data_IF_717971302641
#
_entry.id   IF_717971302641
#
_cell.length_a   1.000
_cell.length_b   1.000
_cell.length_c   1.000
_cell.angle_alpha   90.00
_cell.angle_beta   90.00
_cell.angle_gamma   90.00
#
_symmetry.space_group_name_H-M   'P 1'
#
loop_
_entity.id
_entity.type
_entity.pdbx_description
1 polymer ?
#
# COMPACT_ATOMS: atom_id res chain seq x y z
N UNK A 1 0.98 -15.76 -25.72
CA UNK A 1 1.15 -14.49 -25.95
C UNK A 1 0.13 -13.73 -24.52
N UNK A 2 0.42 -12.68 -23.83
CA UNK A 2 0.09 -12.27 -22.88
C UNK A 2 -1.28 -11.55 -23.63
N UNK A 3 -2.48 -11.51 -23.25
CA UNK A 3 -3.13 -11.04 -23.78
C UNK A 3 -3.55 -9.59 -23.25
N UNK A 4 -4.05 -8.54 -23.74
CA UNK A 4 -3.94 -6.64 -23.33
C UNK A 4 -5.06 -6.61 -23.81
N UNK A 5 -6.14 -5.54 -22.87
CA UNK A 5 -7.33 -5.39 -23.38
C UNK A 5 -7.38 -4.15 -22.79
N UNK A 6 -7.28 -3.32 -24.05
CA UNK A 6 -7.26 -1.58 -23.93
C UNK A 6 -9.03 -0.86 -23.72
N UNK A 7 -9.44 -0.59 -22.98
CA UNK A 7 -10.50 0.19 -23.12
C UNK A 7 -11.02 1.72 -22.74
N UNK A 8 -11.31 2.84 -23.57
CA UNK A 8 -11.81 4.08 -23.67
C UNK A 8 -10.79 4.94 -24.43
N UNK A 9 -10.36 6.09 -23.87
CA UNK A 9 -9.91 7.24 -24.66
C UNK A 9 -8.20 7.27 -24.21
N UNK A 10 -7.81 6.16 -23.91
CA UNK A 10 -6.50 5.39 -24.27
C UNK A 10 -5.47 4.95 -25.57
N UNK A 11 -4.59 5.24 -26.63
CA UNK A 11 -3.90 4.79 -27.89
C UNK A 11 -3.76 3.32 -27.13
N UNK A 12 -3.88 2.36 -27.64
CA UNK A 12 -3.39 0.79 -27.67
C UNK A 12 -1.80 0.62 -27.94
N UNK A 13 -1.14 1.40 -28.80
CA UNK A 13 0.13 1.55 -29.13
C UNK A 13 0.76 1.98 -28.05
N UNK A 14 0.26 3.03 -27.44
CA UNK A 14 0.83 3.91 -25.84
C UNK A 14 1.22 2.41 -24.85
N UNK A 15 -0.08 2.06 -24.55
CA UNK A 15 0.01 0.46 -23.80
C UNK A 15 1.06 -0.29 -24.23
N UNK A 16 1.18 -0.78 -25.20
CA UNK A 16 2.41 -1.86 -25.88
C UNK A 16 3.34 -1.14 -25.41
N UNK A 17 3.71 -0.27 -26.08
CA UNK A 17 5.70 0.41 -25.87
C UNK A 17 5.47 0.31 -24.27
N UNK A 18 4.71 0.90 -23.39
CA UNK A 18 5.30 0.66 -22.24
C UNK A 18 4.83 -0.81 -21.11
N UNK A 19 4.69 -1.24 -21.75
CA UNK A 19 4.68 -2.83 -21.77
C UNK A 19 6.23 -3.53 -22.12
N UNK A 20 6.30 -3.24 -23.52
CA UNK A 20 7.46 -3.19 -24.46
C UNK A 20 8.68 -3.10 -23.35
N UNK A 21 8.57 -1.93 -22.70
CA UNK A 21 9.91 -1.67 -21.88
C UNK A 21 9.96 -1.99 -20.86
N UNK A 22 8.87 -2.79 -20.62
CA UNK A 22 9.26 -4.12 -19.11
C UNK A 22 9.74 -5.18 -19.60
N UNK A 23 9.06 -5.48 -20.25
CA UNK A 23 9.38 -6.80 -21.49
C UNK A 23 11.09 -7.02 -21.27
N UNK A 24 11.20 -5.86 -21.93
CA UNK A 24 13.00 -5.62 -21.96
C UNK A 24 14.29 -5.69 -20.78
N UNK A 25 13.27 -5.79 -19.66
CA UNK A 25 13.96 -5.45 -18.04
C UNK A 25 13.29 -6.70 -17.35
N UNK A 26 12.46 -6.84 -17.78
CA UNK A 26 11.85 -8.16 -16.99
C UNK A 26 10.94 -9.50 -17.69
N UNK A 27 11.19 -10.76 -17.39
CA UNK A 27 10.13 -11.73 -18.03
C UNK A 27 8.77 -12.16 -17.59
N UNK A 28 8.31 -11.06 -18.11
CA UNK A 28 6.93 -11.52 -17.22
C UNK A 28 6.46 -12.53 -16.88
N UNK A 29 5.58 -13.00 -16.09
CA UNK A 29 5.33 -14.56 -15.87
C UNK A 29 4.35 -14.70 -16.93
N UNK A 30 4.27 -15.86 -17.83
CA UNK A 30 3.06 -16.93 -18.68
C UNK A 30 1.88 -16.96 -18.19
N UNK A 31 1.29 -16.93 -16.83
CA UNK A 31 0.32 -17.21 -16.45
C UNK A 31 -1.04 -15.90 -15.67
N UNK A 32 -0.28 -15.06 -16.49
CA UNK A 32 -1.08 -13.36 -16.13
C UNK A 32 -2.17 -14.02 -17.36
N UNK A 33 -3.70 -13.79 -17.03
CA UNK A 33 -4.07 -14.52 -18.67
C UNK A 33 -4.73 -13.00 -19.29
N UNK A 34 -4.57 -12.00 -18.70
CA UNK A 34 -5.02 -10.94 -19.27
C UNK A 34 -4.21 -9.21 -18.36
N UNK A 35 -4.04 -8.37 -18.95
CA UNK A 35 -3.78 -6.67 -18.78
C UNK A 35 -5.16 -5.78 -19.36
N UNK A 36 -5.91 -5.74 -18.50
CA UNK A 36 -6.68 -4.73 -18.46
C UNK A 36 -6.48 -3.14 -18.05
N UNK A 37 -6.40 -2.43 -19.05
CA UNK A 37 -6.33 -0.85 -19.15
C UNK A 37 -7.88 0.16 -19.74
N UNK A 38 -8.14 0.45 -18.27
CA UNK A 38 -9.22 0.87 -18.17
C UNK A 38 -9.56 2.87 -17.63
N UNK A 39 -9.74 3.69 -19.15
CA UNK A 39 -10.41 4.81 -18.56
C UNK A 39 -11.68 4.88 -18.19
N UNK A 40 -12.76 4.43 -18.20
CA UNK A 40 -13.99 4.73 -18.12
C UNK A 40 -14.64 2.93 -17.55
N UNK A 41 -15.12 3.77 -16.01
CA UNK A 41 -15.73 2.49 -15.07
C UNK A 41 -17.00 1.90 -15.34
N UNK A 42 -17.72 2.50 -17.00
CA UNK A 42 -18.80 1.42 -17.50
C UNK A 42 -18.18 -0.09 -17.51
N UNK A 43 -17.26 0.17 -18.69
CA UNK A 43 -16.62 -1.46 -18.19
C UNK A 43 -15.95 -2.23 -17.50
N UNK A 44 -16.37 -1.91 -16.00
CA UNK A 44 -16.05 -2.78 -14.99
C UNK A 44 -17.05 -4.06 -14.84
N UNK A 45 -18.45 -3.48 -15.23
CA UNK A 45 -19.65 -4.07 -14.94
C UNK A 45 -19.17 -5.60 -16.25
N UNK A 46 -18.06 -5.19 -17.30
CA UNK A 46 -18.17 -6.13 -18.20
C UNK A 46 -16.87 -6.90 -17.68
N UNK A 47 -15.99 -6.11 -17.19
CA UNK A 47 -15.02 -7.11 -16.56
C UNK A 47 -15.21 -8.15 -15.01
N UNK A 48 -16.14 -7.47 -14.60
CA UNK A 48 -16.89 -8.71 -13.26
C UNK A 48 -17.53 -9.88 -13.60
N UNK A 49 -18.14 -9.70 -15.17
CA UNK A 49 -18.45 -10.90 -15.51
C UNK A 49 -17.64 -11.97 -15.32
N UNK A 50 -16.23 -11.47 -15.94
CA UNK A 50 -15.01 -12.88 -16.23
C UNK A 50 -14.22 -13.03 -14.98
N UNK A 51 -14.46 -12.32 -13.98
CA UNK A 51 -13.73 -12.63 -12.41
C UNK A 51 -14.62 -13.53 -11.76
N UNK A 52 -13.85 -14.91 -11.19
CA UNK A 52 -14.36 -16.06 -10.42
C UNK A 52 -15.26 -15.10 -9.17
N UNK A 53 -16.65 -15.94 -8.90
CA UNK A 53 -17.97 -15.86 -8.11
C UNK A 53 -17.55 -15.03 -7.56
N UNK A 54 -16.13 -16.20 -6.77
CA UNK A 54 -15.71 -15.47 -5.07
C UNK A 54 -15.70 -14.34 -5.00
N UNK A 55 -14.59 -13.56 -6.00
CA UNK A 55 -13.76 -12.94 -5.86
C UNK A 55 -14.70 -11.45 -6.33
N UNK A 56 -16.02 -11.73 -7.01
CA UNK A 56 -16.65 -10.39 -7.45
C UNK A 56 -17.01 -9.52 -6.21
N UNK A 57 -17.22 -10.42 -4.68
CA UNK A 57 -18.25 -9.46 -4.25
C UNK A 57 -16.91 -8.08 -3.72
N UNK A 58 -15.26 -8.61 -3.69
CA UNK A 58 -14.32 -7.82 -3.17
C UNK A 58 -14.15 -6.89 -4.51
N UNK A 59 -14.33 -7.34 -6.11
CA UNK A 59 -13.64 -6.47 -6.67
C UNK A 59 -15.24 -5.42 -7.04
N UNK A 60 -16.33 -5.77 -6.91
CA UNK A 60 -17.44 -4.54 -6.73
C UNK A 60 -17.06 -3.70 -5.49
N UNK A 61 -17.05 -4.27 -3.98
CA UNK A 61 -15.98 -3.09 -3.50
C UNK A 61 -15.15 -2.48 -3.64
N UNK A 62 -14.24 -2.65 -4.20
CA UNK A 62 -13.15 -2.02 -4.84
C UNK A 62 -13.34 -0.82 -6.00
N UNK A 63 -13.99 -1.50 -7.23
CA UNK A 63 -13.94 -0.84 -8.23
C UNK A 63 -15.42 -0.25 -8.39
N UNK A 64 -16.27 -0.46 -7.81
CA UNK A 64 -17.30 1.09 -8.29
C UNK A 64 -17.60 1.82 -7.32
N UNK A 65 -16.55 2.05 -6.22
CA UNK A 65 -16.83 3.49 -5.41
C UNK A 65 -15.46 4.66 -5.91
N UNK A 66 -14.07 3.63 -5.88
CA UNK A 66 -13.17 4.20 -5.82
C UNK A 66 -11.99 3.54 -6.81
N UNK A 67 -11.95 3.46 -8.30
CA UNK A 67 -11.82 2.55 -9.00
C UNK A 67 -9.94 2.75 -9.34
N UNK A 68 -9.56 2.36 -8.60
CA UNK A 68 -7.66 1.80 -8.37
C UNK A 68 -7.04 0.70 -9.67
N UNK A 69 -5.87 1.12 -9.38
CA UNK A 69 -5.33 0.13 -10.34
C UNK A 69 -4.82 -1.21 -9.01
N UNK A 70 -5.21 -2.53 -9.41
CA UNK A 70 -5.10 -3.99 -8.50
C UNK A 70 -4.58 -5.12 -9.88
N UNK A 71 -4.20 -5.65 -9.08
CA UNK A 71 -3.85 -7.17 -9.25
C UNK A 71 -4.98 -8.17 -8.71
N UNK A 72 -5.64 -9.32 -9.52
CA UNK A 72 -6.01 -10.53 -9.00
C UNK A 72 -5.55 -11.46 -8.92
N UNK A 73 -5.31 -12.32 -8.11
CA UNK A 73 -4.81 -13.97 -8.22
C UNK A 73 -5.83 -15.21 -7.75
N UNK A 74 -6.46 -15.66 -8.22
CA UNK A 74 -7.28 -17.12 -8.25
C UNK A 74 -6.95 -18.52 -8.65
N UNK A 75 -6.87 -19.39 -7.90
CA UNK A 75 -6.01 -20.98 -8.36
C UNK A 75 -4.74 -20.00 -9.73
N UNK A 76 -5.02 -21.01 -10.85
CA UNK A 76 -4.01 -20.56 -11.94
C UNK A 76 -4.13 -19.06 -12.66
N UNK A 77 -5.82 -18.73 -12.17
CA UNK A 77 -5.73 -17.44 -12.98
C UNK A 77 -5.20 -16.21 -12.65
N UNK A 78 -4.70 -14.96 -13.32
CA UNK A 78 -4.41 -13.80 -12.95
C UNK A 78 -4.72 -12.58 -13.60
N UNK A 79 -5.10 -11.76 -13.19
CA UNK A 79 -5.63 -10.94 -13.62
C UNK A 79 -4.95 -9.24 -13.41
N UNK A 80 -3.75 -8.20 -14.47
CA UNK A 80 -4.27 -7.28 -14.12
C UNK A 80 -5.48 -5.56 -14.47
N UNK A 81 -6.08 -5.05 -13.49
CA UNK A 81 -6.58 -4.07 -14.11
C UNK A 81 -5.62 -2.75 -13.39
N UNK A 82 -5.85 -2.13 -14.85
CA UNK A 82 -4.34 -0.69 -14.36
C UNK A 82 -6.19 0.65 -14.49
N UNK A 83 -6.61 1.15 -13.86
CA UNK A 83 -8.18 1.97 -13.83
C UNK A 83 -7.17 3.19 -13.78
N UNK A 84 -7.13 4.35 -15.23
CA UNK A 84 -6.74 5.53 -15.46
C UNK A 84 -7.82 6.48 -15.48
N UNK A 85 -9.34 5.99 -14.52
CA UNK A 85 -10.46 6.71 -14.52
C UNK A 85 -10.55 7.81 -13.63
N UNK A 86 -9.79 7.79 -12.91
CA UNK A 86 -9.86 9.06 -11.92
C UNK A 86 -9.05 10.09 -11.67
N UNK A 87 -9.64 11.16 -11.68
CA UNK A 87 -9.05 12.46 -12.35
C UNK A 87 -7.39 12.75 -11.51
N UNK A 88 -7.68 11.96 -10.66
CA UNK A 88 -5.59 11.83 -9.79
C UNK A 88 -4.91 11.13 -10.49
N UNK A 89 -5.19 10.37 -11.44
CA UNK A 89 -4.31 9.02 -12.16
C UNK A 89 -4.43 9.41 -13.76
N UNK A 90 -4.91 10.79 -14.24
CA UNK A 90 -5.34 10.88 -15.93
C UNK A 90 -3.70 11.24 -16.21
N UNK A 91 -2.27 11.21 -15.55
CA UNK A 91 -1.47 11.79 -15.66
C UNK A 91 -0.65 10.82 -16.46
N UNK A 92 -1.14 9.35 -16.31
CA UNK A 92 -0.92 7.71 -16.81
C UNK A 92 -1.23 7.66 -18.54
N UNK A 93 -2.40 8.37 -18.57
CA UNK A 93 -2.77 8.64 -20.31
C UNK A 93 -1.14 9.25 -21.33
N UNK A 94 -0.33 9.98 -20.72
CA UNK A 94 0.52 10.90 -21.50
C UNK A 94 1.91 10.44 -21.01
N UNK A 95 2.00 10.03 -19.74
CA UNK A 95 2.66 9.49 -18.98
C UNK A 95 3.47 8.46 -18.90
N UNK A 96 4.39 7.58 -20.08
CA UNK A 96 4.56 6.04 -20.33
C UNK A 96 5.44 5.67 -19.28
N UNK A 97 6.57 6.11 -18.60
CA UNK A 97 7.23 6.34 -17.32
C UNK A 97 6.39 5.62 -16.29
N UNK A 98 5.40 6.80 -15.92
CA UNK A 98 4.51 6.10 -14.54
C UNK A 98 3.91 5.16 -15.03
N UNK A 99 2.82 4.61 -16.17
CA UNK A 99 1.94 3.74 -16.67
C UNK A 99 2.88 2.57 -16.45
N UNK A 100 4.18 2.55 -17.17
CA UNK A 100 5.18 1.05 -16.95
C UNK A 100 4.84 1.03 -15.20
N UNK A 101 5.94 1.99 -14.46
CA UNK A 101 5.38 2.28 -12.93
C UNK A 101 4.29 1.09 -12.51
N UNK A 102 3.07 1.54 -12.49
CA UNK A 102 1.73 1.36 -11.92
C UNK A 102 1.69 -0.26 -12.59
N UNK A 103 2.24 -0.35 -13.64
CA UNK A 103 2.03 -2.33 -14.64
C UNK A 103 3.06 -2.95 -13.75
N UNK A 104 4.03 -2.38 -13.81
CA UNK A 104 5.22 -3.39 -12.74
C UNK A 104 4.95 -3.32 -11.30
N UNK A 105 4.22 -2.43 -10.42
CA UNK A 105 3.75 -2.46 -9.62
C UNK A 105 2.75 -4.18 -9.84
N UNK A 106 1.72 -3.92 -9.88
CA UNK A 106 0.97 -5.09 -9.77
C UNK A 106 1.06 -6.25 -10.82
N UNK A 107 2.14 -6.22 -11.62
CA UNK A 107 2.90 -7.54 -12.09
C UNK A 107 3.56 -8.50 -10.77
N UNK A 108 4.76 -7.05 -9.99
CA UNK A 108 5.29 -7.92 -9.03
C UNK A 108 4.72 -8.22 -7.36
N UNK A 109 3.42 -7.84 -7.44
CA UNK A 109 2.30 -8.31 -6.17
C UNK A 109 1.56 -9.53 -6.95
N UNK A 110 1.65 -9.83 -8.28
CA UNK A 110 1.35 -11.49 -8.14
C UNK A 110 2.53 -12.13 -8.32
N UNK A 111 3.57 -11.89 -8.68
CA UNK A 111 4.78 -13.11 -8.44
C UNK A 111 5.00 -13.07 -7.02
N UNK A 112 4.88 -11.97 -6.05
CA UNK A 112 5.11 -12.21 -4.88
C UNK A 112 3.99 -13.28 -3.84
N UNK A 113 2.88 -12.29 -4.60
CA UNK A 113 1.61 -13.71 -3.95
C UNK A 113 2.03 -15.27 -4.77
N UNK A 114 2.36 -15.49 -5.56
CA UNK A 114 2.82 -16.93 -6.21
C UNK A 114 3.68 -17.19 -5.49
N UNK A 115 4.94 -16.61 -5.25
CA UNK A 115 6.24 -17.02 -4.27
C UNK A 115 5.34 -16.82 -2.50
N UNK A 116 4.34 -16.96 -2.65
CA UNK A 116 3.29 -17.21 -1.18
C UNK A 116 3.69 -15.95 0.28
N UNK A 117 4.08 -15.07 -0.39
CA UNK A 117 4.42 -13.79 0.14
C UNK A 117 2.99 -13.75 0.90
N UNK A 118 1.87 -13.28 0.78
CA UNK A 118 0.64 -13.32 1.43
C UNK A 118 0.48 -13.90 3.13
N UNK A 119 0.52 -15.28 2.62
CA UNK A 119 0.52 -16.21 3.49
C UNK A 119 1.75 -16.27 4.45
N UNK A 120 3.05 -15.65 4.35
CA UNK A 120 4.33 -15.41 5.22
C UNK A 120 3.80 -14.49 5.86
N UNK A 121 3.27 -12.42 5.25
CA UNK A 121 3.42 -11.82 6.39
C UNK A 121 2.05 -11.76 6.82
N UNK A 122 1.06 -12.87 6.72
CA UNK A 122 -0.13 -13.33 7.74
C UNK A 122 -0.23 -13.86 8.70
N UNK A 123 0.79 -14.94 8.49
CA UNK A 123 1.32 -15.81 9.67
C UNK A 123 2.71 -14.95 10.36
N UNK A 124 3.17 -14.20 9.85
CA UNK A 124 3.57 -13.18 11.15
C UNK A 124 3.67 -12.04 11.85
N UNK A 125 2.17 -11.83 11.08
CA UNK A 125 1.17 -10.83 11.71
C UNK A 125 0.74 -11.27 12.70
N UNK A 126 0.02 -12.50 12.52
CA UNK A 126 -0.52 -13.33 13.96
C UNK A 126 0.10 -13.68 14.87
N UNK A 127 1.17 -14.39 14.49
CA UNK A 127 2.64 -14.35 15.49
C UNK A 127 2.20 -13.52 16.40
N UNK A 128 3.28 -12.31 15.98
CA UNK A 128 3.72 -11.03 16.60
C UNK A 128 2.65 -10.68 17.36
N UNK A 129 1.15 -11.00 17.01
CA UNK A 129 -0.15 -10.07 18.04
C UNK A 129 -0.03 -11.63 18.82
N UNK A 130 -0.10 -12.06 18.92
CA UNK A 130 -0.35 -13.22 20.02
C UNK A 130 0.77 -13.24 20.82
N UNK A 131 2.14 -13.22 20.43
CA UNK A 131 3.06 -12.69 21.13
C UNK A 131 2.97 -11.35 22.15
N UNK A 132 2.29 -10.47 21.41
CA UNK A 132 2.34 -9.46 21.90
C UNK A 132 0.55 -9.04 22.96
N UNK A 133 0.14 -9.94 22.79
CA UNK A 133 -1.20 -10.21 23.65
C UNK A 133 -1.15 -9.93 24.84
N UNK A 134 -0.55 -10.24 25.70
CA UNK A 134 -0.16 -9.94 27.50
C UNK A 134 -0.45 -8.69 27.04
N UNK A 135 0.32 -7.77 26.40
CA UNK A 135 0.10 -6.60 26.31
C UNK A 135 -1.18 -5.83 26.10
N UNK A 136 -1.40 -5.94 25.31
CA UNK A 136 -2.52 -5.47 24.92
C UNK A 136 -3.53 -5.57 25.54
N UNK A 137 -3.31 -6.91 26.31
CA UNK A 137 -4.67 -6.96 27.95
C UNK A 137 -4.70 -6.00 28.98
N UNK A 138 -3.21 -5.37 29.04
CA UNK A 138 -3.12 -4.53 29.89
C UNK A 138 -3.21 -2.97 30.13
N UNK A 139 -3.77 -3.25 28.76
CA UNK A 139 -4.12 -1.57 28.22
C UNK A 139 -5.56 -1.21 28.13
N UNK A 140 -5.94 -2.38 28.61
CA UNK A 140 -8.27 -2.27 29.25
C UNK A 140 -7.90 -1.41 30.12
N UNK A 141 -7.03 -1.17 31.14
CA UNK A 141 -7.15 -0.39 32.18
C UNK A 141 -7.12 1.38 32.05
N UNK A 142 -6.90 1.44 30.55
CA UNK A 142 -6.68 2.95 30.33
C UNK A 142 -7.57 3.29 29.01
N UNK A 143 -8.35 1.87 27.90
CA UNK A 143 -9.10 2.33 27.32
C UNK A 143 -9.83 1.02 27.15
N UNK A 144 -11.70 1.40 26.63
CA UNK A 144 -12.38 0.27 26.24
C UNK A 144 -11.84 -1.07 25.81
N UNK A 145 -12.15 -2.14 26.24
CA UNK A 145 -11.44 -3.29 25.29
C UNK A 145 -11.69 -3.94 24.05
N UNK A 146 -13.27 -3.35 23.49
CA UNK A 146 -13.65 -3.39 22.21
C UNK A 146 -12.51 -2.22 21.62
N UNK A 147 -12.10 -1.38 21.83
CA UNK A 147 -11.49 -0.05 21.01
C UNK A 147 -10.23 -0.29 20.71
N UNK A 148 -9.33 -0.81 21.97
CA UNK A 148 -8.11 -1.21 22.27
C UNK A 148 -7.87 -2.45 21.38
N UNK A 149 -8.52 -3.57 21.11
CA UNK A 149 -8.81 -4.60 20.47
C UNK A 149 -8.83 -4.01 18.56
N UNK A 150 -9.56 -3.29 18.41
CA UNK A 150 -10.35 -2.54 17.20
C UNK A 150 -8.82 -2.22 16.61
N UNK A 151 -8.05 -0.99 17.17
CA UNK A 151 -6.70 -0.32 17.04
C UNK A 151 -5.57 -1.00 16.37
N UNK A 152 -5.59 -2.03 17.16
CA UNK A 152 -4.68 -3.28 17.36
C UNK A 152 -4.44 -3.77 15.60
N UNK A 153 -5.90 -4.18 15.89
CA UNK A 153 -6.76 -4.70 14.80
C UNK A 153 -6.37 -4.32 12.91
N UNK A 154 -6.84 -3.37 13.26
CA UNK A 154 -6.98 -1.94 12.11
C UNK A 154 -4.76 -1.38 11.76
N UNK A 155 -4.26 -1.44 12.86
CA UNK A 155 -2.87 -0.82 12.73
C UNK A 155 -2.48 -2.69 12.05
N UNK A 156 -2.60 -3.47 12.40
CA UNK A 156 -2.04 -4.94 11.93
C UNK A 156 -2.83 -5.12 10.13
N UNK A 157 -3.76 -4.71 10.41
CA UNK A 157 -4.07 -5.02 9.04
C UNK A 157 -3.29 -4.31 7.92
N UNK A 158 -3.38 -2.82 8.29
CA UNK A 158 -2.42 -1.74 7.17
C UNK A 158 -0.80 -1.99 7.25
N UNK A 159 -0.32 -2.72 8.06
CA UNK A 159 1.16 -3.04 8.37
C UNK A 159 0.97 -4.27 7.10
N UNK A 160 -0.07 -5.22 6.85
CA UNK A 160 0.24 -6.52 6.24
C UNK A 160 0.42 -5.98 4.89
N UNK A 161 -0.71 -5.15 4.37
CA UNK A 161 -0.42 -4.29 3.44
C UNK A 161 0.83 -3.54 2.87
N UNK A 162 1.20 -2.91 3.55
CA UNK A 162 2.17 -1.81 3.70
C UNK A 162 3.68 -2.62 3.28
N UNK A 163 3.99 -3.83 3.82
CA UNK A 163 4.83 -4.53 3.94
C UNK A 163 4.86 -5.20 2.74
N UNK A 164 4.10 -5.81 1.93
CA UNK A 164 3.80 -6.16 0.67
C UNK A 164 4.44 -4.93 -0.72
N UNK A 165 3.87 -3.47 -0.38
CA UNK A 165 4.03 -2.70 -1.24
C UNK A 165 5.95 -2.23 -0.94
N UNK A 166 6.51 -2.59 0.31
CA UNK A 166 7.93 -2.21 0.70
C UNK A 166 8.74 -3.48 -0.24
N UNK A 167 8.32 -4.03 -0.59
CA UNK A 167 8.65 -5.74 -0.91
C UNK A 167 8.45 -5.14 -2.66
N UNK A 168 7.64 -5.10 -3.02
CA UNK A 168 7.17 -4.70 -4.19
C UNK A 168 7.99 -3.56 -4.74
N UNK A 169 8.20 -2.55 -4.17
CA UNK A 169 8.58 -1.32 -4.71
C UNK A 169 10.56 -1.68 -4.76
N UNK A 170 10.96 -2.19 -3.58
CA UNK A 170 12.23 -3.10 -3.51
C UNK A 170 12.73 -3.46 -4.02
N UNK A 171 11.95 -4.63 -4.85
CA UNK A 171 12.16 -5.39 -6.17
C UNK A 171 12.38 -4.76 -7.24
N UNK A 172 11.42 -3.84 -7.70
CA UNK A 172 11.27 -3.42 -9.05
C UNK A 172 12.26 -2.17 -8.84
N UNK A 173 13.46 -1.63 -7.55
CA UNK A 173 13.98 -0.54 -7.65
C UNK A 173 15.55 -1.63 -8.57
N UNK A 174 15.14 -2.46 -7.62
CA UNK A 174 16.57 -3.71 -8.02
C UNK A 174 16.67 -4.20 -9.22
N UNK A 175 15.19 -4.15 -9.97
CA UNK A 175 15.29 -4.67 -11.37
C UNK A 175 15.10 -4.01 -12.50
N UNK A 176 15.78 -2.56 -11.85
CA UNK A 176 15.73 -1.64 -12.76
C UNK A 176 14.71 -0.81 -13.32
N UNK A 177 13.70 -0.97 -12.99
CA UNK A 177 12.19 -0.51 -13.09
C UNK A 177 11.72 0.69 -11.68
N UNK A 178 12.24 0.96 -10.87
CA UNK A 178 12.81 1.87 -9.81
C UNK A 178 12.18 3.42 -10.16
N UNK A 179 12.56 3.84 -11.51
CA UNK A 179 12.36 5.01 -12.20
C UNK A 179 10.52 5.19 -12.64
N UNK A 180 10.03 3.75 -13.13
CA UNK A 180 8.90 3.95 -13.30
C UNK A 180 8.36 4.26 -12.06
N UNK A 181 8.53 3.31 -11.07
CA UNK A 181 7.36 3.68 -9.97
C UNK A 181 7.32 5.28 -9.13
N UNK A 182 8.89 5.51 -9.26
CA UNK A 182 9.06 7.07 -8.75
C UNK A 182 8.29 8.07 -9.59
N UNK A 183 8.32 7.90 -11.37
CA UNK A 183 7.17 8.87 -11.81
C UNK A 183 6.17 8.93 -10.97
N UNK A 184 5.44 7.59 -11.61
CA UNK A 184 4.49 7.23 -10.30
C UNK A 184 3.61 7.92 -9.49
N UNK A 185 4.69 7.73 -8.65
CA UNK A 185 4.12 8.40 -7.41
C UNK A 185 4.41 9.60 -7.61
N UNK A 186 5.67 10.69 -7.97
CA UNK A 186 5.76 11.70 -8.31
C UNK A 186 4.64 12.45 -8.74
N UNK A 187 4.28 12.00 -10.14
CA UNK A 187 2.92 12.35 -10.40
C UNK A 187 1.43 12.59 -10.03
N UNK A 188 1.27 11.14 -9.04
CA UNK A 188 0.06 10.83 -8.01
C UNK A 188 0.10 12.01 -6.70
N UNK A 189 1.44 12.26 -6.41
CA UNK A 189 1.81 13.18 -4.96
C UNK A 189 1.65 14.65 -5.56
N UNK A 190 1.55 15.33 -6.65
CA UNK A 190 1.50 16.51 -7.54
C UNK A 190 0.37 16.55 -7.66
N UNK A 191 -0.26 15.73 -8.20
CA UNK A 191 -2.05 16.04 -9.04
C UNK A 191 -2.96 15.71 -8.03
N UNK A 192 -2.64 14.76 -7.04
CA UNK A 192 -3.87 14.88 -6.18
C UNK A 192 -4.05 16.54 -4.69
N UNK A 193 -2.84 17.43 -4.81
CA UNK A 193 -3.10 18.64 -4.32
C UNK A 193 -2.82 18.54 -2.61
N UNK A 194 -3.27 17.27 -2.21
CA UNK A 194 -3.00 16.71 -0.86
C UNK A 194 -2.27 15.26 -0.64
N UNK A 195 -1.54 15.30 -0.07
CA UNK A 195 -0.75 13.96 0.31
C UNK A 195 -1.68 13.29 1.14
N UNK A 196 -2.52 12.25 -0.02
CA UNK A 196 -3.67 11.32 0.48
C UNK A 196 -3.03 10.19 1.25
N UNK A 197 -2.68 9.70 2.12
CA UNK A 197 -1.68 8.36 2.36
C UNK A 197 -2.80 7.11 1.51
N UNK A 198 -1.36 6.69 0.79
CA UNK A 198 -1.49 5.80 -0.26
C UNK A 198 -1.89 4.51 0.89
N UNK A 199 -3.23 4.13 0.62
CA UNK A 199 -4.20 3.05 1.00
C UNK A 199 -4.94 3.40 1.21
N UNK A 200 -6.30 3.42 0.26
CA UNK A 200 -7.83 3.40 0.45
C UNK A 200 -7.94 2.64 1.61
N UNK A 201 -8.82 2.44 2.27
CA UNK A 201 -9.43 2.20 3.93
C UNK A 201 -9.77 1.10 3.06
N UNK A 202 -9.39 -0.12 3.48
CA UNK A 202 -10.50 -1.31 3.45
C UNK A 202 -11.48 -1.22 4.16
N UNK A 203 -12.56 -0.88 3.57
CA UNK A 203 -14.13 -0.69 4.00
C UNK A 203 -14.28 -1.54 4.67
N UNK A 204 -13.59 -2.04 5.90
CA UNK A 204 -14.46 -3.21 6.75
C UNK A 204 -16.04 -2.59 7.00
N UNK A 205 -16.74 -2.70 5.86
CA UNK A 205 -18.19 -2.93 5.81
C UNK A 205 -19.34 -2.06 6.79
N UNK A 206 -18.42 -1.04 7.47
CA UNK A 206 -19.35 0.03 8.08
C UNK A 206 -18.96 1.66 8.74
N UNK A 207 -20.05 2.00 8.36
CA UNK A 207 -20.54 4.03 8.47
C UNK A 207 -18.82 4.06 8.46
N UNK A 208 -19.06 5.47 7.60
CA UNK A 208 -17.99 6.66 7.17
C UNK A 208 -17.56 7.24 8.83
N UNK A 209 -17.05 6.62 9.20
CA UNK A 209 -16.36 7.22 10.56
C UNK A 209 -15.70 8.82 10.26
N UNK A 210 -16.20 9.87 10.25
CA UNK A 210 -15.06 10.86 10.04
C UNK A 210 -15.05 10.97 11.29
N UNK A 211 -13.78 10.78 11.88
CA UNK A 211 -13.63 10.39 13.20
C UNK A 211 -12.29 11.55 12.38
N UNK A 212 -11.75 13.18 13.65
CA UNK A 212 -10.73 13.48 13.21
C UNK A 212 -9.50 13.45 13.32
N UNK A 213 -8.44 13.26 12.07
CA UNK A 213 -7.51 12.62 12.16
C UNK A 213 -6.49 13.20 13.31
N UNK A 214 -6.81 13.68 14.26
CA UNK A 214 -5.65 13.90 15.54
C UNK A 214 -6.46 13.09 16.76
N UNK A 215 -7.07 12.46 17.33
CA UNK A 215 -7.81 12.16 18.22
C UNK A 215 -8.12 10.55 17.62
N UNK A 216 -7.53 10.12 16.60
CA UNK A 216 -8.04 8.49 16.45
C UNK A 216 -6.36 7.85 16.99
N UNK A 217 -6.14 7.26 17.75
CA UNK A 217 -4.85 6.53 17.47
C UNK A 217 -4.55 5.42 15.82
N UNK A 218 -5.28 5.05 15.63
CA UNK A 218 -5.28 4.02 14.60
C UNK A 218 -5.29 4.83 13.43
N UNK A 219 -6.03 6.27 12.82
CA UNK A 219 -6.13 6.65 12.02
C UNK A 219 -4.21 7.52 11.95
N UNK A 220 -3.94 8.36 12.98
CA UNK A 220 -2.65 8.63 12.77
C UNK A 220 -0.96 7.92 12.86
N UNK A 221 -1.28 6.65 12.90
CA UNK A 221 -0.65 5.65 12.87
C UNK A 221 -0.85 4.83 11.27
N UNK A 222 -2.07 4.77 10.73
CA UNK A 222 -1.96 4.29 9.70
C UNK A 222 -1.66 5.44 8.49
N UNK A 223 -1.96 6.96 8.96
CA UNK A 223 -1.55 7.55 8.11
C UNK A 223 -0.19 7.89 7.68
N UNK A 224 1.02 7.93 8.25
CA UNK A 224 2.24 7.33 8.26
C UNK A 224 2.56 6.19 7.89
N UNK A 225 1.99 5.17 8.50
CA UNK A 225 2.51 3.98 7.74
C UNK A 225 1.76 3.86 6.14
N UNK A 226 1.24 4.18 5.68
CA UNK A 226 0.56 4.26 4.46
C UNK A 226 1.96 5.29 3.25
N UNK A 227 2.62 5.47 4.13
CA UNK A 227 3.44 6.67 3.61
C UNK A 227 4.52 5.86 3.06
N UNK A 228 5.05 4.93 4.15
CA UNK A 228 6.24 4.19 4.18
C UNK A 228 6.50 3.43 2.73
N UNK A 229 5.52 2.36 1.95
CA UNK A 229 5.92 2.06 0.82
C UNK A 229 6.40 3.16 -0.39
N UNK A 230 6.12 3.79 -0.04
CA UNK A 230 7.18 5.37 -1.22
C UNK A 230 8.58 5.49 0.12
N UNK A 231 8.17 5.93 1.17
CA UNK A 231 9.65 6.51 1.94
C UNK A 231 10.75 5.73 2.13
N UNK A 232 10.15 4.38 2.04
CA UNK A 232 11.06 3.36 2.73
C UNK A 232 11.95 2.82 1.62
N UNK A 233 11.84 2.59 0.48
CA UNK A 233 11.83 2.01 -0.71
C UNK A 233 13.04 2.84 -1.39
N UNK A 234 12.28 4.21 -1.52
CA UNK A 234 13.18 5.37 -2.53
C UNK A 234 13.87 5.92 -1.55
N UNK A 235 13.79 5.96 0.15
CA UNK A 235 15.14 6.21 1.03
C UNK A 235 16.28 5.83 1.19
N UNK A 236 16.06 4.09 1.05
CA UNK A 236 17.31 3.29 0.71
C UNK A 236 17.71 3.62 -0.71
N UNK A 237 16.78 3.85 -1.66
CA UNK A 237 17.64 3.56 -2.78
C UNK A 237 18.47 4.86 -3.16
N UNK A 238 18.44 6.28 -2.60
CA UNK A 238 19.19 7.64 -2.30
C UNK A 238 20.10 7.09 -1.46
N UNK A 239 20.12 6.16 -0.71
CA UNK A 239 21.37 5.62 0.60
C UNK A 239 22.38 5.22 -0.45
N UNK A 240 22.09 3.59 -1.04
CA UNK A 240 22.80 3.13 -1.95
C UNK A 240 23.45 4.05 -3.27
N UNK A 241 22.26 4.63 -3.91
CA UNK A 241 22.94 5.21 -5.73
C UNK A 241 23.32 6.16 -5.26
N UNK A 242 22.73 7.16 -4.13
CA UNK A 242 22.45 8.83 -4.44
C UNK A 242 21.32 9.58 -5.58
N UNK A 243 20.53 8.50 -5.97
CA UNK A 243 19.24 9.34 -6.80
C UNK A 243 18.71 10.37 -6.01
N UNK A 244 18.81 10.97 -6.70
CA UNK A 244 18.14 13.02 -6.18
C UNK A 244 17.11 12.81 -6.47
N UNK A 245 16.61 12.55 -7.30
CA UNK A 245 14.99 12.80 -7.71
C UNK A 245 13.94 11.37 -6.46
N UNK A 246 14.73 10.13 -6.18
CA UNK A 246 13.88 9.32 -5.07
C UNK A 246 14.38 10.77 -3.55
N UNK A 247 15.21 11.31 -3.04
CA UNK A 247 15.51 12.11 -2.21
C UNK A 247 14.57 12.90 -2.49
N UNK A 248 14.17 14.06 -3.22
CA UNK A 248 13.37 15.04 -3.32
C UNK A 248 11.59 14.54 -2.95
N UNK A 249 11.35 13.55 -3.68
CA UNK A 249 10.11 12.79 -3.27
C UNK A 249 10.39 12.28 -1.76
N UNK A 250 11.05 11.72 -1.02
CA UNK A 250 11.11 11.49 0.07
C UNK A 250 11.25 12.61 1.32
N UNK A 251 11.84 13.85 0.75
CA UNK A 251 11.78 15.10 1.78
C UNK A 251 10.37 15.75 1.87
N UNK A 252 9.51 15.81 0.27
CA UNK A 252 8.73 15.98 0.13
C UNK A 252 7.07 15.63 0.77
N UNK A 253 7.43 14.37 0.90
CA UNK A 253 6.55 13.46 1.65
C UNK A 253 6.66 13.65 3.37
N UNK A 254 7.95 13.60 3.61
CA UNK A 254 8.72 14.00 4.71
C UNK A 254 8.16 15.15 5.88
N UNK A 255 8.31 16.05 5.07
CA UNK A 255 8.01 17.48 5.47
C UNK A 255 6.77 17.81 6.08
N UNK A 256 5.67 17.41 4.98
CA UNK A 256 4.72 17.57 5.26
C UNK A 256 4.02 16.31 6.38
N UNK A 257 4.40 14.97 6.64
CA UNK A 257 3.70 14.01 7.78
C UNK A 257 4.58 14.95 9.04
N UNK A 258 5.77 14.97 8.67
CA UNK A 258 5.95 15.56 10.35
C UNK A 258 5.36 16.88 10.75
N UNK A 259 4.46 17.91 9.86
CA UNK A 259 3.71 18.64 9.97
C UNK A 259 2.53 18.40 10.39
N UNK A 260 1.76 17.38 10.10
CA UNK A 260 0.21 17.77 10.15
C UNK A 260 0.43 16.52 11.14
N UNK A 261 1.15 15.23 11.43
CA UNK A 261 1.18 14.27 12.66
C UNK A 261 2.31 14.49 13.66
N UNK A 262 2.90 15.59 13.90
CA UNK A 262 4.05 15.95 14.55
C UNK A 262 4.09 15.03 16.05
N UNK A 263 2.86 14.47 16.57
CA UNK A 263 2.38 14.16 17.47
C UNK A 263 2.88 12.68 17.54
N UNK A 264 3.11 12.33 16.80
CA UNK A 264 3.43 10.85 16.46
C UNK A 264 4.50 10.53 15.26
N UNK A 265 4.86 11.47 14.69
CA UNK A 265 5.77 11.46 13.73
C UNK A 265 7.32 11.42 14.17
N UNK A 266 8.01 11.34 15.34
CA UNK A 266 9.11 11.00 16.16
C UNK A 266 9.18 9.72 16.30
N UNK A 267 7.98 8.68 16.53
CA UNK A 267 8.28 7.55 17.04
C UNK A 267 8.03 6.58 15.47
N UNK A 268 7.21 7.31 14.83
CA UNK A 268 7.05 6.64 13.17
C UNK A 268 8.20 6.79 12.89
N UNK A 269 8.98 8.16 12.49
CA UNK A 269 10.31 8.17 11.99
C UNK A 269 11.61 6.90 12.02
N UNK A 270 11.59 6.46 13.74
CA UNK A 270 12.21 5.69 14.03
C UNK A 270 11.73 4.47 13.28
N UNK A 271 10.59 4.09 13.42
CA UNK A 271 10.60 2.87 12.57
C UNK A 271 10.46 2.84 11.22
N UNK A 272 10.53 3.87 10.29
CA UNK A 272 10.89 4.10 9.27
C UNK A 272 12.27 4.06 8.80
N UNK A 273 13.06 4.56 9.79
CA UNK A 273 15.22 4.70 9.26
C UNK A 273 14.81 3.26 10.15
N UNK A 274 14.30 2.07 11.01
CA UNK A 274 14.43 0.62 11.29
C UNK A 274 14.39 -0.14 9.76
N UNK A 275 13.03 0.43 9.18
CA UNK A 275 12.91 -0.32 8.13
C UNK A 275 13.90 -0.32 6.87
N UNK A 276 13.80 1.17 6.61
CA UNK A 276 15.12 1.67 5.59
C UNK A 276 16.20 1.09 5.61
N UNK A 277 17.03 0.77 6.96
CA UNK A 277 18.11 -0.19 7.46
C UNK A 277 18.26 -1.29 7.24
N UNK A 278 16.96 -1.87 7.59
CA UNK A 278 16.64 -3.59 7.68
C UNK A 278 15.56 -4.37 6.89
N UNK A 279 15.32 -3.83 5.69
CA UNK A 279 14.47 -4.09 4.75
C UNK A 279 14.78 -5.16 4.10
N UNK A 280 14.37 -6.55 4.45
CA UNK A 280 14.58 -8.26 4.04
C UNK A 280 13.46 -8.58 3.63
N UNK A 281 12.82 -9.81 3.30
CA UNK A 281 12.07 -10.65 2.88
C UNK A 281 12.30 -12.06 3.90
N UNK A 282 11.85 -11.43 5.73
CA UNK A 282 12.73 -12.51 6.36
C UNK A 282 11.98 -12.25 7.21
N UNK A 283 11.26 -13.46 8.16
CA UNK A 283 10.71 -13.47 9.16
C UNK A 283 11.25 -12.59 10.28
N UNK A 284 11.81 -12.23 10.93
CA UNK A 284 12.86 -11.55 11.42
C UNK A 284 12.61 -10.26 11.39
N UNK A 285 12.55 -9.51 10.15
CA UNK A 285 12.25 -8.17 9.51
C UNK A 285 10.90 -7.78 10.04
N UNK A 286 10.03 -9.02 9.54
CA UNK A 286 8.73 -8.85 9.88
C UNK A 286 8.38 -9.17 10.84
N UNK A 287 8.50 -9.61 11.72
CA UNK A 287 8.14 -9.55 13.16
C UNK A 287 8.54 -8.20 14.10
N UNK A 288 9.74 -8.06 13.62
CA UNK A 288 10.48 -6.89 14.40
C UNK A 288 9.44 -5.94 14.24
N UNK A 289 9.09 -5.23 12.54
CA UNK A 289 8.32 -4.35 12.18
C UNK A 289 7.09 -4.24 12.45
N UNK A 290 6.15 -5.44 12.74
CA UNK A 290 5.35 -5.55 13.50
C UNK A 290 5.17 -5.42 14.84
N UNK A 291 6.14 -5.69 15.67
CA UNK A 291 6.77 -5.46 17.20
C UNK A 291 6.77 -3.86 17.71
N UNK A 292 7.18 -3.06 16.31
CA UNK A 292 7.94 -1.62 16.89
C UNK A 292 6.76 -0.97 16.57
N UNK A 293 5.71 -1.31 15.52
CA UNK A 293 4.31 -0.69 15.43
C UNK A 293 3.20 -0.99 16.42
N UNK A 294 3.29 -2.40 17.29
CA UNK A 294 2.06 -2.09 18.34
C UNK A 294 3.07 -1.32 19.52
N UNK A 295 4.42 -2.08 20.19
CA UNK A 295 5.26 -1.04 21.14
C UNK A 295 4.75 0.28 20.88
N UNK A 296 4.61 1.07 19.91
CA UNK A 296 4.39 2.54 19.39
C UNK A 296 2.83 2.62 19.58
N UNK A 297 1.83 1.88 19.12
CA UNK A 297 0.50 1.63 19.72
C UNK A 297 0.39 1.54 21.05
N UNK A 298 1.02 0.81 21.85
CA UNK A 298 0.99 0.52 23.40
C UNK A 298 1.18 1.75 24.05
N UNK A 299 2.44 2.75 23.59
CA UNK A 299 2.69 3.68 24.22
C UNK A 299 1.65 5.17 24.16
N UNK A 300 1.09 5.42 22.78
CA UNK A 300 0.22 6.22 22.85
C UNK A 300 -1.36 5.82 23.32
N UNK A 301 -1.51 4.71 23.58
CA UNK A 301 -2.63 4.47 24.24
C UNK A 301 -2.27 4.82 25.74
N UNK A 302 -1.68 4.47 26.50
CA UNK A 302 -1.09 4.73 27.74
C UNK A 302 -0.84 6.18 27.93
N UNK A 303 -0.37 7.08 26.59
CA UNK A 303 -0.39 8.88 26.66
C UNK A 303 -1.27 9.35 26.49
N UNK A 304 -2.73 8.60 26.12
CA UNK A 304 -4.11 9.34 25.54
C UNK A 304 -4.85 9.88 26.57
N UNK A 305 -4.49 11.35 26.27
CA UNK A 305 -5.49 12.09 27.65
C UNK A 305 -6.81 11.84 27.29
N UNK A 306 -7.78 11.17 26.26
CA UNK A 306 -9.00 10.82 26.07
C UNK A 306 -9.89 10.18 26.65
N UNK A 307 -8.95 9.30 27.55
CA UNK A 307 -9.64 8.68 28.43
C UNK A 307 -9.02 8.35 29.82
N UNK A 308 -8.59 9.09 30.46
CA UNK A 308 -8.99 9.46 32.21
C UNK A 308 -10.64 8.71 32.16
N UNK A 309 -10.55 7.43 32.22
CA UNK A 309 -11.93 6.94 32.93
C UNK A 309 -12.01 7.67 34.40
N UNK A 310 -13.29 8.53 34.65
CA UNK A 310 -13.92 8.88 35.93
C UNK A 310 -14.20 7.48 36.40
N UNK A 311 -13.44 6.99 37.38
CA UNK A 311 -13.48 6.22 38.41
C UNK A 311 -14.56 6.62 39.38
N UNK A 312 -16.18 6.02 38.75
CA UNK A 312 -16.41 5.88 39.42
C UNK A 312 -16.87 5.22 40.68
#
# INVERSE_FOLDING_TARGET
>A
MLNLTVRGNIRPEFVKAALLDIYLKWKIPRNIEEILVIDDPKYFKEIEKRIPRKMRKEFQETYFEDPTSMSITSGKFDLIIISISSKTENYLKTNSEALQGVISHELMHIVQRRKGLDRKVRSDAIRAYKEFRPRIRKLYRYMDKNHVDQIFAEIGRQANFVLKDLYANDALIKLNLGNGILADYSNYYASSGRLIPSINYVKTGHKKITRKIRTDIANSVNYILGLMPVIVPFGRWYLKSKNKNAKILVDYIGDHYETKMSHVAKEMDSIIKYSIKNLKDSQTFRKSFFRKLFLLTEKLIKESDEYEFERQ
#
